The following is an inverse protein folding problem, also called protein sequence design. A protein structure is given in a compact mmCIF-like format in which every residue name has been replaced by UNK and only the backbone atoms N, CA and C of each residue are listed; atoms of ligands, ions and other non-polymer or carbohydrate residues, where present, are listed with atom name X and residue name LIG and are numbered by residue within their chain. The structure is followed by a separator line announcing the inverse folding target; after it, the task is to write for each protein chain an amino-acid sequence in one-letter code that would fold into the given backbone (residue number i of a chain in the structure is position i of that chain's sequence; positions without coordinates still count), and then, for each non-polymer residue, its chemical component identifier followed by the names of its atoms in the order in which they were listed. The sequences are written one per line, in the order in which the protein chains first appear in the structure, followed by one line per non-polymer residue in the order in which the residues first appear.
data_IF_410696969606
#
_entry.id   IF_410696969606
#
_cell.length_a   1.000
_cell.length_b   1.000
_cell.length_c   1.000
_cell.angle_alpha   90.00
_cell.angle_beta   90.00
_cell.angle_gamma   90.00
#
_symmetry.space_group_name_H-M   'P 1'
#
loop_
_entity.id
_entity.type
_entity.pdbx_description
1 polymer ?
#
# COMPACT_ATOMS: atom_id res chain seq x y z
N UNK A 1 -14.61 -39.96 -4.77
CA UNK A 1 -15.40 -38.77 -5.19
C UNK A 1 -15.31 -37.81 -3.73
N UNK A 2 -15.22 -36.56 -4.22
CA UNK A 2 -15.14 -35.65 -2.69
C UNK A 2 -16.54 -35.25 -2.68
N UNK A 3 -17.22 -35.18 -1.75
CA UNK A 3 -18.69 -34.72 -1.49
C UNK A 3 -18.74 -33.20 -1.91
N UNK A 4 -20.01 -33.47 -2.85
CA UNK A 4 -20.17 -31.84 -3.52
C UNK A 4 -20.45 -30.63 -2.66
N UNK A 5 -20.80 -30.38 -1.53
CA UNK A 5 -20.04 -29.72 -0.20
C UNK A 5 -18.61 -29.01 -0.41
N UNK A 6 -17.86 -30.08 -0.43
CA UNK A 6 -16.39 -29.18 -0.12
C UNK A 6 -16.02 -28.41 -1.51
N UNK A 7 -16.33 -29.53 -2.68
CA UNK A 7 -15.68 -28.52 -3.62
C UNK A 7 -16.31 -26.80 -3.62
N UNK A 8 -17.58 -26.80 -2.99
CA UNK A 8 -18.67 -25.55 -3.47
C UNK A 8 -18.13 -24.68 -2.19
N UNK A 9 -17.90 -25.41 -1.31
CA UNK A 9 -16.83 -24.19 0.06
C UNK A 9 -15.30 -23.55 -0.52
N UNK A 10 -15.08 -24.37 -1.31
CA UNK A 10 -13.19 -24.43 -1.59
C UNK A 10 -13.62 -23.07 -2.68
N UNK A 11 -14.46 -23.27 -3.93
CA UNK A 11 -14.71 -22.36 -4.65
C UNK A 11 -15.79 -20.87 -3.97
N UNK A 12 -16.36 -20.57 -2.73
CA UNK A 12 -16.58 -19.83 -2.09
C UNK A 12 -15.86 -19.15 -1.42
N UNK A 13 -14.82 -20.26 -0.51
CA UNK A 13 -13.65 -19.38 0.07
C UNK A 13 -12.57 -18.52 -1.25
N UNK A 14 -12.59 -19.12 -2.43
CA UNK A 14 -11.60 -19.03 -3.43
C UNK A 14 -11.82 -17.23 -4.19
N UNK A 15 -13.24 -17.15 -4.01
CA UNK A 15 -14.06 -15.77 -4.34
C UNK A 15 -13.77 -14.99 -3.26
N UNK A 16 -14.38 -15.36 -2.35
CA UNK A 16 -14.00 -14.54 -1.08
C UNK A 16 -12.38 -13.79 -0.66
N UNK A 17 -11.35 -14.62 -1.33
CA UNK A 17 -10.02 -14.20 -1.75
C UNK A 17 -9.84 -13.29 -2.60
N UNK A 18 -10.63 -13.41 -4.27
CA UNK A 18 -10.58 -12.96 -4.69
C UNK A 18 -10.66 -11.26 -4.36
N UNK A 19 -11.60 -11.59 -3.79
CA UNK A 19 -12.47 -9.86 -3.43
C UNK A 19 -11.73 -9.25 -2.79
N UNK A 20 -11.06 -10.10 -1.98
CA UNK A 20 -10.00 -9.53 -0.50
C UNK A 20 -9.06 -8.48 -1.87
N UNK A 21 -8.11 -9.60 -1.98
CA UNK A 21 -7.48 -9.53 -2.90
C UNK A 21 -7.56 -7.97 -3.88
N UNK A 22 -8.17 -8.15 -5.12
CA UNK A 22 -8.89 -6.54 -5.80
C UNK A 22 -8.92 -5.51 -4.97
N UNK A 23 -9.64 -5.49 -3.66
CA UNK A 23 -10.03 -4.57 -2.44
C UNK A 23 -8.55 -3.71 -1.91
N UNK A 24 -7.26 -4.95 -1.21
CA UNK A 24 -6.33 -4.29 -0.91
C UNK A 24 -5.71 -3.55 -2.50
N UNK A 25 -5.57 -4.02 -3.33
CA UNK A 25 -4.67 -3.55 -4.61
C UNK A 25 -4.89 -2.60 -5.14
N UNK A 26 -6.91 -2.25 -4.47
CA UNK A 26 -6.95 -1.05 -4.94
C UNK A 26 -6.85 0.12 -3.97
N UNK A 27 -6.40 -0.52 -3.02
CA UNK A 27 -5.97 0.49 -1.81
C UNK A 27 -4.59 0.91 -1.96
N UNK A 28 -4.02 -0.03 -2.72
CA UNK A 28 -2.43 0.18 -2.78
C UNK A 28 -2.10 0.98 -3.90
N UNK A 29 -3.34 0.86 -5.05
CA UNK A 29 -3.16 1.66 -6.14
C UNK A 29 -3.84 3.57 -6.14
N UNK A 30 -4.52 3.09 -5.30
CA UNK A 30 -5.08 4.74 -4.89
C UNK A 30 -4.06 5.60 -3.97
N UNK A 31 -3.25 4.67 -2.94
CA UNK A 31 -2.19 5.71 -2.94
C UNK A 31 -1.15 5.77 -3.72
N UNK A 32 -0.98 4.90 -4.19
CA UNK A 32 -0.15 5.50 -5.62
C UNK A 32 -0.57 6.28 -6.45
N UNK A 33 -1.75 6.83 -6.60
CA UNK A 33 -2.26 7.53 -7.64
C UNK A 33 -2.34 9.27 -6.58
N UNK A 34 -2.09 8.90 -5.19
CA UNK A 34 -1.76 10.42 -4.50
C UNK A 34 -1.34 10.50 -4.49
N UNK A 35 0.06 9.61 -4.59
CA UNK A 35 1.42 10.03 -4.06
C UNK A 35 2.68 10.71 -5.88
N UNK A 36 1.56 10.79 -7.07
CA UNK A 36 1.73 11.84 -8.09
C UNK A 36 1.71 13.11 -8.01
N UNK A 37 1.00 13.17 -6.66
CA UNK A 37 0.41 14.92 -7.08
C UNK A 37 0.52 15.45 -5.74
N UNK A 38 1.66 15.12 -4.75
CA UNK A 38 1.73 16.05 -3.55
C UNK A 38 2.01 17.58 -3.26
N UNK A 39 1.53 17.98 -4.31
CA UNK A 39 1.79 19.93 -3.97
C UNK A 39 0.51 20.08 -3.93
N UNK A 40 -1.02 19.40 -4.34
CA UNK A 40 -2.04 19.55 -3.89
C UNK A 40 -2.03 19.48 -2.35
N UNK A 41 -2.57 20.27 -1.50
CA UNK A 41 -2.81 20.07 0.18
C UNK A 41 -3.68 18.90 0.51
N UNK A 42 -5.12 18.98 -0.37
CA UNK A 42 -5.36 17.89 -0.35
C UNK A 42 -5.66 16.45 -0.26
N UNK A 43 -4.82 16.11 -1.35
CA UNK A 43 -3.75 14.66 -1.58
C UNK A 43 -2.95 14.82 -0.86
N UNK A 44 -2.12 15.77 -0.19
CA UNK A 44 -1.32 15.40 0.72
C UNK A 44 -1.58 15.22 1.72
N UNK A 45 -3.09 15.81 2.40
CA UNK A 45 -3.29 15.06 3.59
C UNK A 45 -4.16 13.46 3.49
N UNK A 46 -4.49 13.23 2.39
CA UNK A 46 -4.77 12.12 2.02
C UNK A 46 -3.77 11.02 1.43
N UNK A 47 -2.65 11.07 1.36
CA UNK A 47 -1.70 10.54 1.42
C UNK A 47 -0.80 10.30 2.49
N UNK A 48 -1.15 11.44 3.00
CA UNK A 48 -0.34 10.76 4.73
C UNK A 48 -1.14 10.17 5.82
N UNK A 49 -2.70 10.28 5.21
CA UNK A 49 -3.24 9.80 6.54
C UNK A 49 -3.78 8.30 5.95
N UNK A 50 -3.60 8.32 4.15
CA UNK A 50 -3.50 6.43 3.84
C UNK A 50 -2.22 5.58 3.98
N UNK A 51 -1.14 6.29 4.17
CA UNK A 51 0.47 6.18 4.37
C UNK A 51 0.70 5.01 5.11
N UNK A 52 0.02 5.27 6.63
CA UNK A 52 -0.10 5.03 7.94
C UNK A 52 -0.53 3.64 8.12
N UNK A 53 -1.14 3.21 6.87
CA UNK A 53 -1.64 1.85 6.80
C UNK A 53 -1.38 1.15 5.64
N UNK A 54 -0.08 1.16 4.90
CA UNK A 54 0.64 0.57 3.57
C UNK A 54 0.64 -0.07 4.02
N UNK A 55 1.71 -0.52 4.93
CA UNK A 55 2.83 -1.38 5.46
C UNK A 55 2.21 -2.92 5.62
N UNK A 56 0.80 -2.53 7.15
CA UNK A 56 -0.49 -3.39 6.70
C UNK A 56 -1.15 -4.00 5.47
N UNK A 57 -1.59 -3.09 4.81
CA UNK A 57 -2.23 -2.97 3.46
C UNK A 57 -1.31 -4.20 2.74
N UNK A 58 -0.07 -4.05 2.41
CA UNK A 58 0.66 -4.69 1.79
C UNK A 58 0.68 -6.38 2.61
N UNK A 59 1.02 -6.44 3.49
CA UNK A 59 0.81 -7.90 4.40
C UNK A 59 0.25 -8.59 4.29
N UNK A 60 -1.25 -8.13 4.45
CA UNK A 60 -2.48 -8.60 4.50
C UNK A 60 -2.74 -9.05 2.37
N UNK A 61 -2.41 -8.23 1.59
CA UNK A 61 -1.97 -8.94 0.33
C UNK A 61 -1.26 -9.97 0.20
N UNK A 62 0.00 -10.31 0.64
CA UNK A 62 1.01 -10.95 0.54
C UNK A 62 0.19 -12.51 1.07
N UNK A 63 -0.50 -11.97 2.02
CA UNK A 63 -1.06 -13.20 2.88
C UNK A 63 -2.17 -13.49 2.25
N UNK A 64 -2.98 -13.16 1.41
CA UNK A 64 -4.20 -13.12 0.45
C UNK A 64 -3.72 -14.09 -0.32
N UNK A 65 -2.74 -13.72 -0.98
CA UNK A 65 -2.10 -14.40 -2.36
C UNK A 65 -1.60 -15.88 -2.22
N UNK A 66 -0.92 -15.87 -1.03
CA UNK A 66 -0.54 -17.31 -0.13
C UNK A 66 -2.31 -18.47 0.14
N UNK A 67 -2.68 -17.63 0.57
CA UNK A 67 -4.30 -18.07 1.12
C UNK A 67 -4.93 -18.88 -0.63
N UNK A 68 -4.77 -17.80 -1.45
CA UNK A 68 -5.44 -18.22 -3.10
C UNK A 68 -5.13 -19.16 -3.56
N UNK A 69 -3.25 -19.37 -3.73
CA UNK A 69 -2.24 -20.29 -3.95
C UNK A 69 -2.80 -21.88 -3.27
N UNK A 70 -3.21 -21.67 -1.89
CA UNK A 70 -3.67 -23.03 -1.19
C UNK A 70 -4.52 -23.28 -1.90
N UNK A 71 -5.66 -22.33 -1.70
CA UNK A 71 -7.09 -23.19 -2.19
C UNK A 71 -7.16 -23.40 -3.52
N UNK A 72 -6.60 -22.59 -4.38
CA UNK A 72 -6.31 -23.21 -5.76
C UNK A 72 -5.64 -24.66 -5.91
N UNK A 73 -4.46 -24.99 -5.00
CA UNK A 73 -3.67 -26.66 -4.98
C UNK A 73 -4.66 -27.31 -4.42
N UNK A 74 -5.67 -27.03 -3.27
CA UNK A 74 -6.78 -28.25 -3.17
C UNK A 74 -8.07 -27.93 -3.65
N UNK A 75 -8.48 -27.23 -4.99
CA UNK A 75 -9.07 -27.79 -6.09
C UNK A 75 -8.69 -28.39 -6.84
N UNK A 76 -7.33 -28.28 -7.30
CA UNK A 76 -6.64 -28.45 -8.45
C UNK A 76 -5.00 -29.05 -7.70
N UNK A 77 -4.71 -29.89 -7.88
CA UNK A 77 -3.24 -30.28 -7.08
C UNK A 77 -2.23 -29.88 -8.79
N UNK A 78 -2.65 -30.11 -9.76
CA UNK A 78 -1.34 -29.45 -10.84
C UNK A 78 -1.45 -27.81 -11.13
N UNK A 79 -2.27 -27.29 -10.20
CA UNK A 79 -2.13 -25.62 -10.21
C UNK A 79 -0.99 -24.90 -10.06
N UNK A 80 -0.71 -24.20 -11.00
CA UNK A 80 0.53 -23.84 -10.99
C UNK A 80 0.45 -22.40 -10.20
N UNK A 81 1.15 -22.01 -9.25
CA UNK A 81 1.40 -20.80 -7.74
C UNK A 81 1.39 -19.73 -9.08
N UNK A 82 0.52 -18.70 -8.61
CA UNK A 82 0.67 -17.30 -9.09
C UNK A 82 1.23 -16.37 -8.54
N UNK A 83 2.17 -16.00 -8.51
CA UNK A 83 2.87 -14.96 -7.73
C UNK A 83 3.27 -13.65 -8.28
N UNK A 84 2.67 -13.34 -9.23
CA UNK A 84 2.76 -12.28 -10.15
C UNK A 84 2.18 -10.95 -9.61
N UNK A 85 1.18 -10.85 -9.12
CA UNK A 85 0.65 -10.05 -8.16
C UNK A 85 1.29 -9.13 -7.38
N UNK A 86 2.24 -9.87 -6.74
CA UNK A 86 3.56 -9.39 -5.66
C UNK A 86 4.07 -8.72 -6.68
N UNK A 87 4.76 -9.11 -7.08
CA UNK A 87 5.76 -7.83 -8.06
C UNK A 87 5.59 -6.68 -8.54
N UNK A 88 4.29 -7.03 -8.82
CA UNK A 88 3.28 -5.69 -9.63
C UNK A 88 2.90 -4.95 -8.28
N UNK A 89 2.39 -5.26 -7.16
CA UNK A 89 2.39 -4.38 -5.94
C UNK A 89 3.36 -3.90 -5.42
N UNK A 90 4.53 -5.40 -5.07
CA UNK A 90 6.20 -4.22 -4.60
C UNK A 90 6.51 -2.93 -5.39
N UNK A 91 6.02 -3.07 -6.59
CA UNK A 91 6.79 -1.64 -7.82
C UNK A 91 5.75 -0.63 -7.30
N UNK A 92 4.56 -1.14 -6.85
CA UNK A 92 3.58 0.46 -6.35
C UNK A 92 4.24 0.69 -5.50
N UNK A 93 4.03 -0.27 -4.18
CA UNK A 93 4.63 0.40 -2.80
C UNK A 93 6.02 0.92 -2.99
N UNK A 94 7.12 0.56 -3.86
CA UNK A 94 8.65 1.29 -3.57
C UNK A 94 8.49 2.62 -4.34
N UNK A 95 7.33 2.48 -5.41
CA UNK A 95 7.00 3.93 -5.58
C UNK A 95 6.64 5.21 -4.14
N UNK A 96 5.38 4.38 -3.80
CA UNK A 96 4.50 5.34 -2.68
C UNK A 96 5.63 5.44 -1.69
N UNK A 97 6.88 5.05 -0.88
CA UNK A 97 7.74 5.36 -0.04
C UNK A 97 8.95 6.03 -0.32
N UNK A 98 9.15 6.15 -2.10
CA UNK A 98 9.93 6.69 -2.08
C UNK A 98 9.43 8.58 -2.39
N UNK A 99 8.36 8.32 -2.44
CA UNK A 99 7.10 9.62 -2.37
C UNK A 99 7.41 10.37 -0.69
N UNK A 100 6.96 8.99 -0.06
CA UNK A 100 6.80 9.71 1.72
C UNK A 100 8.72 10.06 1.54
N UNK A 101 9.38 9.51 1.37
CA UNK A 101 11.17 9.90 2.17
C UNK A 101 11.14 11.23 1.37
N UNK A 102 10.72 11.72 -0.11
CA UNK A 102 11.00 13.38 -0.33
C UNK A 102 9.83 14.10 0.63
N UNK A 103 8.64 13.78 0.65
CA UNK A 103 8.16 14.50 2.10
C UNK A 103 9.08 14.91 3.42
N UNK A 104 9.45 13.88 3.43
CA UNK A 104 10.54 14.01 4.75
C UNK A 104 11.60 14.34 4.95
N UNK A 105 12.58 14.28 3.70
CA UNK A 105 13.61 15.41 3.39
C UNK A 105 13.14 16.79 3.45
N UNK A 106 11.88 17.61 2.47
CA UNK A 106 11.23 18.79 2.39
C UNK A 106 11.22 19.36 3.81
N UNK A 107 10.52 18.84 4.60
CA UNK A 107 9.98 18.95 6.33
C UNK A 107 11.47 19.27 7.21
N UNK A 108 12.41 18.31 7.10
CA UNK A 108 13.73 19.13 7.44
C UNK A 108 14.45 19.79 6.74
N UNK A 109 14.63 19.91 5.71
CA UNK A 109 15.25 21.26 4.98
C UNK A 109 14.52 22.84 5.17
N UNK A 110 13.14 22.55 5.73
CA UNK A 110 12.49 23.99 5.74
C UNK A 110 12.59 24.52 7.46
N UNK A 111 13.18 23.40 7.97
CA UNK A 111 13.00 23.81 9.22
C UNK A 111 14.66 24.08 9.91
N UNK A 112 15.10 23.71 9.14
CA UNK A 112 16.65 24.27 9.59
C UNK A 112 17.01 26.04 9.26
N UNK A 113 16.24 26.73 7.97
CA UNK A 113 15.95 27.94 7.64
C UNK A 113 15.48 29.40 8.29
N UNK A 114 14.63 28.45 9.68
CA UNK A 114 14.15 29.36 10.28
C UNK A 114 14.85 29.50 11.90
N UNK A 115 15.87 28.72 11.56
CA UNK A 115 17.03 28.83 13.37
C UNK A 115 18.16 29.36 13.24
N UNK A 116 18.24 29.78 12.08
CA UNK A 116 19.73 31.34 11.52
C UNK A 116 19.18 32.38 11.62
N UNK A 117 18.29 33.39 11.93
CA UNK A 117 18.10 34.46 12.46
C UNK A 117 18.18 35.21 13.77
N UNK A 118 19.60 35.50 13.45
CA UNK A 118 19.80 36.31 15.21
C UNK A 118 18.84 37.56 15.04
N UNK A 119 18.40 37.42 15.93
CA UNK A 119 17.28 39.15 16.74
C UNK A 119 18.28 40.02 17.29
N UNK A 120 18.72 40.52 15.83
CA UNK A 120 19.54 41.91 16.23
C UNK A 120 18.33 43.16 16.18
N UNK A 121 18.11 43.91 17.14
CA UNK A 121 18.10 45.27 17.82
C UNK A 121 16.72 45.86 17.28
N UNK A 122 15.77 45.98 17.69
CA UNK A 122 14.24 46.44 18.14
C UNK A 122 15.06 47.67 19.75
N UNK A 123 15.61 48.58 19.19
CA UNK A 123 15.85 49.75 20.05
C UNK A 123 17.08 50.86 19.24
N UNK A 124 16.26 52.00 18.91
CA UNK A 124 17.01 53.31 19.70
C UNK A 124 15.38 54.30 18.97
N UNK A 125 15.07 55.36 19.59
CA UNK A 125 14.15 56.45 19.40
C UNK A 125 14.49 57.22 17.92
#
# INVERSE_FOLDING_TARGET
MPPKNDAQNLEARLNKLLAKKETYFNKIQLLYDLSRDLKNPIILEKFKIQLNTLDETLELFKQTIENINDVNVDIDPDYRLNYQPLEMIDTLYCHIKEAAKILDNHQVSQNRQTADEPAVARLKN
#
